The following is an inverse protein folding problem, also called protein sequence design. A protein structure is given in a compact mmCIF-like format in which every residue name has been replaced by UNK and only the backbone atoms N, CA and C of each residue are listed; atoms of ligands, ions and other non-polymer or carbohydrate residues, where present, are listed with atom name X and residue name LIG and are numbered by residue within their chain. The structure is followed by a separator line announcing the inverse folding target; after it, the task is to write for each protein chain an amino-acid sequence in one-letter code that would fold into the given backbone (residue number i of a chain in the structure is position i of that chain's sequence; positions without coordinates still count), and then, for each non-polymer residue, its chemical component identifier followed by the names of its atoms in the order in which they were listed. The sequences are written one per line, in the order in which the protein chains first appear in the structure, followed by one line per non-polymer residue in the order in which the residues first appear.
data_IF_903608696228
#
_entry.id   IF_903608696228
#
_cell.length_a   1.000
_cell.length_b   1.000
_cell.length_c   1.000
_cell.angle_alpha   90.00
_cell.angle_beta   90.00
_cell.angle_gamma   90.00
#
_symmetry.space_group_name_H-M   'P 1'
#
loop_
_entity.id
_entity.type
_entity.pdbx_description
1 polymer ?
#
# COMPACT_ATOMS: atom_id res chain seq x y z
N UNK A 1 12.09 -9.75 6.52
CA UNK A 1 13.36 -10.01 5.37
C UNK A 1 12.78 -11.42 4.30
N UNK A 2 12.41 -11.14 2.98
CA UNK A 2 12.17 -12.09 1.96
C UNK A 2 13.22 -13.48 1.84
N UNK A 3 13.37 -14.29 2.02
CA UNK A 3 14.53 -15.37 1.36
C UNK A 3 14.56 -15.58 0.09
N UNK A 4 15.32 -15.82 -0.65
CA UNK A 4 15.42 -15.87 -1.87
C UNK A 4 14.52 -17.32 -2.65
N UNK A 5 14.16 -18.23 -1.31
CA UNK A 5 13.08 -19.32 -1.36
C UNK A 5 11.41 -18.82 -1.46
N UNK A 6 11.44 -17.72 -0.80
CA UNK A 6 9.88 -17.11 -0.56
C UNK A 6 9.67 -16.33 -2.43
N UNK A 7 11.20 -15.80 -2.51
CA UNK A 7 10.77 -15.23 -4.20
C UNK A 7 10.05 -16.32 -5.05
N UNK A 8 10.86 -17.46 -5.08
CA UNK A 8 10.32 -18.40 -6.20
C UNK A 8 8.97 -18.98 -5.52
N UNK A 9 8.32 -18.98 -4.81
CA UNK A 9 7.29 -19.32 -4.62
C UNK A 9 6.10 -18.29 -4.91
N UNK A 10 6.24 -17.28 -4.67
CA UNK A 10 5.55 -15.95 -5.01
C UNK A 10 6.02 -15.82 -6.55
N UNK A 11 6.70 -16.16 -7.24
CA UNK A 11 7.22 -15.86 -8.70
C UNK A 11 6.10 -15.44 -9.65
N UNK A 12 5.40 -16.52 -9.55
CA UNK A 12 3.77 -16.73 -10.35
C UNK A 12 2.89 -15.59 -10.27
N UNK A 13 2.70 -15.22 -9.33
CA UNK A 13 1.68 -13.98 -8.54
C UNK A 13 2.62 -12.69 -8.86
N UNK A 14 3.76 -12.57 -9.04
CA UNK A 14 4.61 -11.41 -9.42
C UNK A 14 4.69 -11.44 -10.67
N UNK A 15 4.72 -12.17 -11.50
CA UNK A 15 4.80 -11.88 -13.03
C UNK A 15 3.60 -11.44 -13.29
N UNK A 16 2.42 -12.22 -13.03
CA UNK A 16 0.91 -12.48 -12.95
C UNK A 16 0.54 -10.61 -12.51
N UNK A 17 0.97 -10.20 -11.45
CA UNK A 17 1.08 -8.94 -11.39
C UNK A 17 1.89 -7.90 -12.35
N UNK A 18 3.32 -7.76 -12.68
CA UNK A 18 3.52 -7.67 -13.66
C UNK A 18 2.83 -7.24 -15.20
N UNK A 19 2.31 -8.32 -15.62
CA UNK A 19 1.16 -8.82 -16.80
C UNK A 19 0.30 -7.82 -16.68
N UNK A 20 -0.51 -7.87 -15.52
CA UNK A 20 -2.09 -7.55 -15.95
C UNK A 20 -2.04 -6.67 -15.01
N UNK A 21 -0.78 -4.89 -15.17
CA UNK A 21 -0.93 -4.13 -14.54
C UNK A 21 -2.41 -3.19 -15.00
N UNK A 22 -3.20 -2.63 -13.82
CA UNK A 22 -4.14 -1.79 -14.09
C UNK A 22 -4.24 -0.59 -13.93
N UNK A 23 -4.43 0.60 -14.50
CA UNK A 23 -4.81 2.00 -14.52
C UNK A 23 -5.01 2.02 -12.88
N UNK A 24 -6.18 1.13 -11.98
CA UNK A 24 -6.45 1.47 -10.54
C UNK A 24 -6.73 -0.03 -10.17
N UNK A 25 -6.78 -0.08 -8.76
CA UNK A 25 -7.02 -0.96 -8.46
C UNK A 25 -7.77 -0.85 -6.87
N UNK A 26 -9.14 -1.48 -7.07
CA UNK A 26 -9.59 -1.44 -5.44
C UNK A 26 -8.86 -2.99 -4.30
N UNK A 27 -8.55 -1.82 -3.44
CA UNK A 27 -8.23 -2.77 -2.32
C UNK A 27 -9.08 -2.72 -1.24
N UNK A 28 -8.89 -2.96 -0.13
CA UNK A 28 -9.79 -3.94 0.77
C UNK A 28 -8.43 -3.88 1.79
N UNK A 29 -9.19 -3.41 3.21
CA UNK A 29 -8.04 -3.60 4.39
C UNK A 29 -8.79 -3.61 5.32
N UNK A 30 -8.48 -4.61 6.61
CA UNK A 30 -9.23 -4.73 8.09
C UNK A 30 -8.45 -3.96 8.43
N UNK A 31 -9.07 -3.87 10.06
CA UNK A 31 -8.37 -4.14 11.61
C UNK A 31 -8.91 -4.60 12.33
N UNK A 32 -7.88 -5.87 12.71
CA UNK A 32 -8.20 -6.73 13.42
C UNK A 32 -8.16 -6.53 15.07
N UNK A 33 -8.43 -7.16 16.35
CA UNK A 33 -8.78 -7.01 17.32
C UNK A 33 -7.77 -6.36 18.19
N UNK A 34 -6.80 -6.64 17.62
CA UNK A 34 -5.21 -5.99 18.25
C UNK A 34 -5.16 -4.28 17.85
N UNK A 35 -6.10 -3.94 17.19
CA UNK A 35 -5.75 -2.65 16.01
C UNK A 35 -5.33 -2.67 15.13
N UNK A 36 -4.21 -3.52 15.01
CA UNK A 36 -3.11 -3.91 13.49
C UNK A 36 -3.97 -4.05 12.39
N UNK A 37 -4.19 -3.09 11.67
CA UNK A 37 -4.68 -2.98 9.90
C UNK A 37 -3.67 -4.07 8.78
N UNK A 38 -4.34 -4.70 8.31
CA UNK A 38 -3.87 -5.63 7.45
C UNK A 38 -4.90 -5.59 5.81
N UNK A 39 -4.20 -5.74 4.99
CA UNK A 39 -4.50 -5.60 3.56
C UNK A 39 -5.17 -7.43 3.37
N UNK A 40 -6.29 -7.34 3.30
CA UNK A 40 -7.25 -8.27 2.16
C UNK A 40 -6.66 -9.42 1.02
N UNK A 41 -5.80 -10.08 0.73
CA UNK A 41 -5.33 -10.62 0.17
C UNK A 41 -5.29 -11.73 -0.22
N UNK A 42 -6.54 -12.50 -0.45
CA UNK A 42 -7.15 -14.28 -0.34
C UNK A 42 -5.38 -14.81 -1.02
N UNK A 43 -5.63 -16.07 -0.57
CA UNK A 43 -4.23 -17.28 -0.98
C UNK A 43 -2.91 -17.19 -0.58
N UNK A 44 -2.49 -15.54 0.41
CA UNK A 44 -1.49 -14.92 0.28
C UNK A 44 -0.94 -16.21 0.85
N UNK A 45 0.75 -16.74 0.15
CA UNK A 45 1.32 -18.42 0.23
C UNK A 45 2.28 -17.84 1.00
N UNK A 46 2.78 -16.66 1.95
CA UNK A 46 3.49 -16.15 3.05
C UNK A 46 2.83 -15.50 4.21
N UNK A 47 3.94 -15.54 5.43
CA UNK A 47 3.54 -15.25 6.46
C UNK A 47 2.23 -14.29 6.70
N UNK A 48 0.85 -14.43 7.49
CA UNK A 48 0.00 -13.72 7.43
C UNK A 48 0.45 -12.09 7.85
N UNK A 49 1.49 -11.84 8.21
CA UNK A 49 2.11 -10.54 9.16
C UNK A 49 2.91 -10.20 7.94
N UNK A 50 2.99 -10.84 6.73
CA UNK A 50 3.51 -9.35 5.47
C UNK A 50 2.59 -8.72 5.09
N UNK A 51 1.12 -9.04 5.51
CA UNK A 51 -0.16 -8.26 4.91
C UNK A 51 -0.01 -7.22 5.94
N UNK A 52 0.40 -7.26 7.21
CA UNK A 52 0.14 -6.09 8.18
C UNK A 52 1.02 -4.37 7.39
N UNK A 53 0.45 -3.65 7.65
CA UNK A 53 0.05 -2.16 7.59
C UNK A 53 1.09 -1.86 8.77
N UNK A 54 2.15 -1.03 8.40
CA UNK A 54 3.02 -0.65 9.64
C UNK A 54 3.72 1.20 8.80
N UNK A 55 4.51 1.38 9.92
CA UNK A 55 4.71 2.90 9.60
C UNK A 55 4.46 4.30 8.96
N UNK A 56 2.91 4.44 9.11
CA UNK A 56 2.51 5.51 8.55
C UNK A 56 1.34 4.88 7.60
N UNK A 57 1.29 3.84 6.79
CA UNK A 57 0.32 3.06 6.25
C UNK A 57 -0.56 2.80 7.13
N UNK A 58 -0.56 1.98 8.14
CA UNK A 58 -1.67 2.35 9.58
C UNK A 58 -2.34 3.18 9.64
N UNK A 59 -1.74 4.30 9.72
CA UNK A 59 -2.44 5.80 10.38
C UNK A 59 -3.29 6.07 8.93
N UNK A 60 -2.88 5.96 7.94
CA UNK A 60 -3.07 6.45 6.42
C UNK A 60 -4.85 5.10 6.37
N UNK A 61 -5.08 4.10 7.14
CA UNK A 61 -6.07 3.77 6.93
C UNK A 61 -6.71 4.35 8.32
N UNK A 62 -5.93 4.72 9.31
CA UNK A 62 -6.98 5.07 10.42
C UNK A 62 -7.58 6.44 10.30
N UNK A 63 -6.79 7.14 9.19
CA UNK A 63 -7.46 8.22 8.54
C UNK A 63 -8.97 8.33 7.11
N UNK A 64 -8.68 6.92 7.03
CA UNK A 64 -9.41 6.81 5.63
C UNK A 64 -10.82 6.22 6.49
N UNK A 65 -10.40 4.82 6.88
CA UNK A 65 -11.39 4.61 8.11
C UNK A 65 -12.77 5.37 8.67
N UNK A 66 -12.53 6.55 9.45
CA UNK A 66 -13.68 7.16 9.94
C UNK A 66 -13.99 6.57 10.45
N UNK A 67 -13.18 5.70 11.21
CA UNK A 67 -13.57 4.92 12.59
C UNK A 67 -14.16 3.24 11.96
N UNK A 68 -14.28 3.06 10.96
CA UNK A 68 -15.09 1.73 10.45
C UNK A 68 -13.39 0.59 10.68
N UNK A 69 -13.90 -0.84 10.60
CA UNK A 69 -12.93 -1.81 10.95
C UNK A 69 -12.69 -2.14 9.58
N UNK A 70 -13.47 -1.79 8.68
CA UNK A 70 -13.41 -1.98 7.41
C UNK A 70 -13.46 -0.99 5.87
N UNK A 71 -11.78 -0.50 5.73
CA UNK A 71 -11.48 0.19 4.57
C UNK A 71 -11.85 -0.45 3.10
N UNK A 72 -12.28 0.46 2.43
CA UNK A 72 -12.06 -0.29 0.50
C UNK A 72 -11.55 1.17 0.19
N UNK A 73 -10.15 0.93 -0.31
CA UNK A 73 -9.78 2.43 -1.09
C UNK A 73 -9.68 1.92 -2.78
N UNK A 74 -9.56 3.11 -3.72
CA UNK A 74 -9.03 3.22 -4.79
C UNK A 74 -7.37 3.80 -4.39
N UNK A 75 -6.44 2.83 -5.63
CA UNK A 75 -5.11 3.16 -5.79
C UNK A 75 -4.73 3.45 -7.00
N UNK A 76 -4.41 4.90 -7.67
CA UNK A 76 -4.01 4.59 -8.95
C UNK A 76 -2.71 4.58 -8.72
N UNK A 77 -1.68 3.77 -9.44
CA UNK A 77 -0.04 4.06 -9.50
C UNK A 77 0.49 4.85 -10.52
N UNK A 78 1.15 5.83 -10.89
CA UNK A 78 1.46 6.50 -11.54
C UNK A 78 3.24 7.02 -11.81
N UNK A 79 3.32 7.10 -13.12
CA UNK A 79 5.03 7.11 -13.35
C UNK A 79 5.51 8.88 -13.49
N UNK A 80 4.41 9.36 -14.02
CA UNK A 80 4.23 11.11 -13.77
C UNK A 80 3.17 11.95 -13.26
N UNK A 81 3.41 12.81 -12.35
CA UNK A 81 2.52 14.21 -11.51
C UNK A 81 1.67 14.48 -12.68
N UNK A 82 0.13 13.51 -11.54
CA UNK A 82 -0.97 14.06 -12.40
C UNK A 82 -2.22 14.94 -11.51
N UNK A 83 -2.94 15.12 -11.83
CA UNK A 83 -4.57 15.44 -10.96
C UNK A 83 -5.56 14.46 -11.04
N UNK A 84 -6.03 14.36 -9.59
CA UNK A 84 -6.38 12.57 -9.48
C UNK A 84 -7.57 13.89 -8.15
N UNK A 85 -8.68 14.21 -8.75
CA UNK A 85 -9.52 15.20 -7.81
C UNK A 85 -10.38 14.18 -6.63
N UNK A 86 -10.30 14.43 -5.76
CA UNK A 86 -10.64 13.50 -4.15
C UNK A 86 -9.18 12.63 -3.80
N UNK A 87 -8.16 12.81 -4.55
CA UNK A 87 -7.68 11.47 -4.09
C UNK A 87 -6.24 12.32 -3.13
N UNK A 88 -5.66 11.83 -1.72
CA UNK A 88 -4.64 11.85 -1.53
C UNK A 88 -3.05 11.32 -2.77
N UNK A 89 -2.39 11.97 -2.63
CA UNK A 89 -1.17 11.87 -3.15
C UNK A 89 -0.10 11.71 -2.39
N UNK A 90 0.97 10.80 -2.86
CA UNK A 90 1.89 9.96 -2.33
C UNK A 90 2.63 9.91 -3.39
N UNK A 91 4.09 10.46 -3.30
CA UNK A 91 5.60 10.70 -3.58
C UNK A 91 6.46 10.01 -3.01
N UNK A 92 6.68 9.47 -3.95
CA UNK A 92 7.91 8.23 -3.73
C UNK A 92 9.12 8.74 -3.49
N UNK A 93 9.95 8.75 -2.18
CA UNK A 93 11.21 9.20 -1.91
C UNK A 93 12.36 8.07 -2.08
N UNK A 94 11.99 7.35 -1.33
CA UNK A 94 13.03 6.45 -1.53
C UNK A 94 12.17 4.44 -1.84
N UNK A 95 13.14 4.02 -2.29
CA UNK A 95 12.96 2.45 -2.75
C UNK A 95 13.78 1.33 -2.47
N UNK A 96 13.85 0.36 -1.91
CA UNK A 96 14.55 -0.86 -1.63
C UNK A 96 14.16 -1.85 -2.42
N UNK A 97 14.89 -2.56 -3.69
CA UNK A 97 13.89 -3.83 -4.32
C UNK A 97 13.50 -4.64 -3.50
N UNK A 98 13.45 -5.14 -2.86
CA UNK A 98 12.78 -6.10 -1.15
C UNK A 98 12.46 -4.94 -0.43
N UNK A 99 13.25 -4.27 0.13
CA UNK A 99 13.05 -3.67 1.10
C UNK A 99 11.57 -2.75 1.26
N UNK A 100 10.97 -2.50 0.55
CA UNK A 100 9.85 -1.62 0.35
C UNK A 100 10.08 -0.48 -0.08
N UNK A 101 8.91 0.63 0.08
CA UNK A 101 9.25 1.65 -0.20
C UNK A 101 8.21 3.06 0.45
N UNK A 102 9.10 4.06 1.13
CA UNK A 102 8.68 5.27 1.63
C UNK A 102 8.44 6.45 0.71
N UNK A 103 6.83 6.85 0.63
CA UNK A 103 6.26 7.28 0.30
C UNK A 103 6.18 8.73 1.35
N UNK A 104 6.33 10.11 0.79
CA UNK A 104 5.73 11.54 1.02
C UNK A 104 4.60 11.71 0.63
N UNK A 105 3.65 11.92 2.14
CA UNK A 105 2.29 12.21 1.93
C UNK A 105 1.42 13.46 1.70
N UNK A 106 1.31 14.24 0.62
CA UNK A 106 1.07 15.28 0.35
C UNK A 106 -0.69 15.41 0.59
N UNK A 107 -0.96 15.49 1.98
CA UNK A 107 -2.04 15.90 2.62
C UNK A 107 -2.49 16.15 4.01
N UNK A 108 -2.86 17.40 4.26
CA UNK A 108 -2.75 17.92 5.55
C UNK A 108 -3.09 17.80 6.53
N UNK A 109 -4.26 17.11 6.73
CA UNK A 109 -5.20 16.48 7.65
C UNK A 109 -4.24 15.15 8.13
N UNK A 110 -3.59 14.40 7.05
CA UNK A 110 -2.32 13.22 7.71
C UNK A 110 -1.26 13.68 8.70
N UNK A 111 -0.77 14.99 7.70
CA UNK A 111 0.48 15.31 8.61
C UNK A 111 0.28 15.89 10.37
N UNK A 112 -0.74 17.23 9.68
CA UNK A 112 -1.31 17.88 11.11
C UNK A 112 -1.93 16.42 12.62
N UNK A 113 -2.69 15.80 12.10
CA UNK A 113 -2.85 14.81 12.99
C UNK A 113 -1.80 13.45 13.87
N UNK A 114 -1.39 13.18 12.64
CA UNK A 114 -0.09 11.86 12.85
C UNK A 114 1.55 12.65 13.16
N UNK A 115 1.74 14.35 13.02
CA UNK A 115 3.11 14.94 12.96
C UNK A 115 3.85 14.22 12.43
N UNK A 116 3.48 13.64 11.18
CA UNK A 116 4.46 13.10 10.02
C UNK A 116 3.80 13.12 8.91
N UNK A 117 4.68 13.07 7.61
CA UNK A 117 4.65 13.57 6.45
C UNK A 117 5.45 11.99 5.58
N UNK A 118 5.73 10.88 6.04
CA UNK A 118 5.93 9.80 5.46
C UNK A 118 5.28 8.46 6.08
N UNK A 119 5.28 7.60 5.22
CA UNK A 119 5.13 6.08 5.23
C UNK A 119 5.64 5.20 4.81
N UNK A 120 5.51 4.19 5.47
CA UNK A 120 6.32 2.73 4.21
C UNK A 120 5.22 2.47 3.77
N UNK A 121 5.50 1.50 2.69
CA UNK A 121 4.59 0.69 1.95
C UNK A 121 5.73 -0.54 1.40
N UNK A 122 5.00 -1.97 2.00
CA UNK A 122 5.65 -2.73 2.31
C UNK A 122 5.99 -3.43 1.05
N UNK A 123 6.48 -5.12 0.36
CA UNK A 123 7.28 -5.06 -0.56
C UNK A 123 5.34 -6.40 -1.13
N UNK A 124 4.24 -6.47 -0.29
CA UNK A 124 3.59 -7.01 -0.53
C UNK A 124 3.16 -5.91 -2.02
N UNK A 125 3.24 -4.93 -1.89
CA UNK A 125 2.52 -4.10 -3.23
C UNK A 125 3.75 -4.30 -4.45
N UNK A 126 4.63 -5.07 -4.44
CA UNK A 126 5.07 -6.16 -5.71
C UNK A 126 4.01 -7.02 -6.21
N UNK A 127 3.39 -7.53 -5.01
CA UNK A 127 2.45 -8.90 -5.52
C UNK A 127 1.02 -8.08 -6.08
N UNK A 128 0.52 -6.90 -5.34
CA UNK A 128 -0.48 -5.95 -5.47
C UNK A 128 -0.35 -5.34 -6.90
N UNK A 129 0.35 -4.44 -6.99
CA UNK A 129 0.50 -3.27 -8.33
C UNK A 129 1.73 -3.91 -9.67
N UNK A 130 3.03 -4.74 -8.92
CA UNK A 130 3.43 -5.78 -9.77
C UNK A 130 5.16 -4.40 -9.57
N UNK A 131 4.64 -3.36 -9.20
CA UNK A 131 5.93 -1.90 -9.38
C UNK A 131 5.41 -1.44 -7.61
N UNK A 132 6.83 -0.78 -7.27
CA UNK A 132 6.75 0.68 -6.35
C UNK A 132 6.58 1.96 -7.34
N UNK A 133 5.58 2.35 -7.55
CA UNK A 133 5.54 3.22 -8.98
C UNK A 133 5.57 4.68 -8.28
N UNK A 134 6.56 6.00 -9.11
CA UNK A 134 6.72 7.19 -8.28
C UNK A 134 5.86 8.08 -7.54
N UNK A 135 4.26 7.79 -8.03
CA UNK A 135 3.19 8.44 -7.55
C UNK A 135 2.37 7.49 -7.37
N UNK A 136 1.50 7.61 -5.86
CA UNK A 136 -0.05 6.97 -5.93
C UNK A 136 -0.62 7.81 -5.50
N UNK A 137 -2.07 7.60 -6.31
CA UNK A 137 -3.08 8.49 -5.64
C UNK A 137 -3.80 7.49 -4.99
N UNK A 138 -4.28 7.55 -3.47
CA UNK A 138 -5.24 6.91 -2.69
C UNK A 138 -6.51 8.09 -2.06
N UNK A 139 -7.44 6.98 -2.57
CA UNK A 139 -9.07 7.49 -2.01
C UNK A 139 -9.56 6.90 -1.36
N UNK A 140 -10.83 6.75 0.08
CA UNK A 140 -11.49 6.16 0.37
C UNK A 140 -12.96 5.22 -0.76
N UNK A 141 -13.22 4.86 -0.80
CA UNK A 141 -15.01 4.15 -1.87
C UNK A 141 -15.73 3.75 -0.89
#
# INVERSE_FOLDING_TARGET
MYTIRDIFKGAPKLVKSVLNRKREYRIQFNKVKDGCWYVDFPHWPFSHDNLAMVSGADKMLELLSDGDLYVKVSVIPAKKKGQHEGYIELEQTEHSLFGGSTYQVKYEPFIQRFKRDTLWICPVTLFVLGHYPKFIYIKRL
#
